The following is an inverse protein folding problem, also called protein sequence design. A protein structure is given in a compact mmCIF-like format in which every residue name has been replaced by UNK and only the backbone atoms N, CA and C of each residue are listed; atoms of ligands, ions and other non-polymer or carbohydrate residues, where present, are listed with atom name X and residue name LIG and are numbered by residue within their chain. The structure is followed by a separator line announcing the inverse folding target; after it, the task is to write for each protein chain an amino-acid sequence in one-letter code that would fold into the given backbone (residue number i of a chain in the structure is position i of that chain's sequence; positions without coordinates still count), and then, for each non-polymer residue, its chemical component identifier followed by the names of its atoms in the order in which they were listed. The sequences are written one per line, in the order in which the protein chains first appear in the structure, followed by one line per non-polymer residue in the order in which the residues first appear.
data_IF_548319644843
#
_entry.id   IF_548319644843
#
_cell.length_a   1.000
_cell.length_b   1.000
_cell.length_c   1.000
_cell.angle_alpha   90.00
_cell.angle_beta   90.00
_cell.angle_gamma   90.00
#
_symmetry.space_group_name_H-M   'P 1'
#
loop_
_entity.id
_entity.type
_entity.pdbx_description
1 polymer ?
#
# COMPACT_ATOMS: atom_id res chain seq x y z
N UNK A 1 -13.15 -11.85 -9.65
CA UNK A 1 -12.98 -10.77 -8.84
C UNK A 1 -11.53 -10.17 -8.62
N UNK A 2 -11.13 -9.30 -9.37
CA UNK A 2 -10.20 -8.66 -9.26
C UNK A 2 -9.29 -8.53 -8.44
N UNK A 3 -8.19 -9.15 -8.05
CA UNK A 3 -7.27 -9.18 -6.36
C UNK A 3 -7.60 -8.37 -5.65
N UNK A 4 -7.62 -6.60 -6.49
CA UNK A 4 -7.79 -5.02 -5.62
C UNK A 4 -9.10 -5.32 -5.23
N UNK A 5 -10.47 -6.06 -5.73
CA UNK A 5 -11.75 -6.02 -4.91
C UNK A 5 -12.00 -6.59 -4.10
N UNK A 6 -11.07 -7.66 -3.83
CA UNK A 6 -11.08 -8.00 -2.42
C UNK A 6 -10.66 -7.26 -1.36
N UNK A 7 -9.58 -6.43 -1.97
CA UNK A 7 -9.10 -5.46 -1.01
C UNK A 7 -9.93 -3.70 -0.61
N UNK A 8 -10.76 -4.10 -1.64
CA UNK A 8 -11.91 -2.66 -1.68
C UNK A 8 -11.00 -1.82 -2.05
N UNK A 9 -9.82 -1.68 -3.06
CA UNK A 9 -8.65 -0.73 -3.56
C UNK A 9 -9.27 -0.40 -5.01
N UNK A 10 -8.96 0.71 -5.31
CA UNK A 10 -8.30 0.88 -6.54
C UNK A 10 -7.23 1.95 -7.13
N UNK A 11 -6.38 1.44 -7.75
CA UNK A 11 -5.66 1.99 -8.14
C UNK A 11 -5.63 3.06 -9.51
N UNK A 12 -5.04 4.52 -8.98
CA UNK A 12 -5.00 5.54 -10.16
C UNK A 12 -3.80 5.94 -10.45
N UNK A 13 -2.71 4.96 -10.15
CA UNK A 13 -1.49 5.24 -10.91
C UNK A 13 -1.40 5.27 -12.54
N UNK A 14 -0.72 6.02 -12.76
CA UNK A 14 -0.13 6.53 -14.43
C UNK A 14 1.14 5.06 -14.58
N UNK A 15 1.27 4.86 -13.74
CA UNK A 15 2.60 3.85 -13.60
C UNK A 15 1.96 2.59 -14.05
N UNK A 16 1.65 1.98 -15.32
CA UNK A 16 1.62 0.15 -15.20
C UNK A 16 2.71 -0.80 -14.67
N UNK A 17 3.65 -0.55 -14.64
CA UNK A 17 5.15 -1.54 -13.86
C UNK A 17 4.65 -1.34 -12.43
N UNK A 18 4.07 -0.10 -11.75
CA UNK A 18 4.25 -0.10 -10.54
C UNK A 18 2.81 -0.34 -10.28
N UNK A 19 1.33 -0.71 -10.92
CA UNK A 19 0.14 -1.21 -10.70
C UNK A 19 0.29 -2.86 -10.74
N UNK A 20 1.51 -3.53 -11.72
CA UNK A 20 1.63 -4.56 -11.61
C UNK A 20 1.97 -5.45 -10.76
N UNK A 21 2.92 -4.52 -10.15
CA UNK A 21 4.02 -4.72 -8.99
C UNK A 21 2.76 -5.20 -7.63
N UNK A 22 1.81 -3.99 -7.53
CA UNK A 22 0.96 -3.57 -6.53
C UNK A 22 0.19 -4.71 -6.40
N UNK A 23 -0.17 -4.80 -7.44
CA UNK A 23 -1.29 -6.16 -7.91
C UNK A 23 -0.83 -7.90 -7.51
N UNK A 24 0.52 -7.82 -7.92
CA UNK A 24 1.14 -9.22 -7.27
C UNK A 24 1.21 -9.07 -5.74
N UNK A 25 1.68 -7.82 -5.33
CA UNK A 25 2.24 -7.90 -4.02
C UNK A 25 0.61 -8.09 -3.04
N UNK A 26 -0.61 -7.58 -3.41
CA UNK A 26 -1.66 -7.61 -2.83
C UNK A 26 -2.25 -9.33 -3.04
N UNK A 27 -1.77 -10.06 -4.42
CA UNK A 27 -2.30 -11.24 -4.58
C UNK A 27 -1.63 -12.09 -3.34
N UNK A 28 -0.09 -11.98 -3.26
CA UNK A 28 0.97 -12.93 -2.38
C UNK A 28 0.32 -12.76 -1.04
N UNK A 29 0.46 -11.62 -0.60
CA UNK A 29 -0.57 -11.26 1.13
C UNK A 29 -1.59 -12.02 0.87
N UNK A 30 -2.77 -11.58 0.06
CA UNK A 30 -3.89 -12.27 0.65
C UNK A 30 -3.83 -14.22 0.55
N UNK A 31 -3.21 -14.73 -0.80
CA UNK A 31 -2.76 -16.16 -0.56
C UNK A 31 -2.09 -16.31 0.95
N UNK A 32 -1.49 -15.37 1.48
CA UNK A 32 -0.66 -16.01 2.75
C UNK A 32 -1.47 -15.92 3.64
N UNK A 33 -2.51 -14.99 3.96
CA UNK A 33 -2.86 -14.62 5.16
C UNK A 33 -4.25 -15.98 4.58
N UNK A 34 -5.15 -16.28 3.55
CA UNK A 34 -6.25 -17.32 3.13
C UNK A 34 -5.38 -18.34 3.69
N UNK A 35 -3.58 -18.94 3.13
CA UNK A 35 -3.37 -19.91 3.92
C UNK A 35 -2.93 -20.01 5.64
N UNK A 36 -2.80 -19.32 5.78
CA UNK A 36 -2.09 -19.03 7.82
C UNK A 36 -3.66 -19.57 7.87
N UNK A 37 -4.52 -18.69 7.78
CA UNK A 37 -5.64 -18.50 8.70
C UNK A 37 -6.81 -19.38 8.47
N UNK A 38 -6.54 -20.39 6.93
CA UNK A 38 -7.76 -21.08 6.77
C UNK A 38 -8.75 -20.16 6.06
N UNK A 39 -8.95 -19.23 6.29
CA UNK A 39 -10.44 -18.12 5.84
C UNK A 39 -10.57 -17.80 4.33
N UNK A 40 -11.38 -18.26 3.92
CA UNK A 40 -11.72 -17.76 2.28
C UNK A 40 -12.92 -17.31 2.05
N UNK A 41 -12.87 -16.51 1.63
CA UNK A 41 -13.91 -14.99 1.67
C UNK A 41 -13.89 -14.22 0.55
N UNK A 42 -15.13 -13.95 -0.05
CA UNK A 42 -15.21 -12.70 -1.06
C UNK A 42 -14.57 -11.55 -0.76
N UNK A 43 -14.04 -10.84 0.38
CA UNK A 43 -13.89 -9.84 0.67
C UNK A 43 -13.04 -9.87 1.94
N UNK A 44 -12.07 -8.94 2.19
CA UNK A 44 -11.05 -8.72 3.37
C UNK A 44 -11.97 -8.67 4.69
N UNK A 45 -12.90 -7.61 4.35
CA UNK A 45 -13.66 -7.36 5.71
C UNK A 45 -14.34 -8.46 5.93
N UNK A 46 -15.03 -9.46 5.23
CA UNK A 46 -15.01 -10.45 5.62
C UNK A 46 -14.80 -11.43 6.13
N UNK A 47 -13.08 -11.58 5.62
CA UNK A 47 -12.52 -12.31 6.01
C UNK A 47 -11.77 -12.23 7.50
N UNK A 48 -12.25 -11.07 7.79
CA UNK A 48 -11.91 -10.28 8.77
C UNK A 48 -12.86 -10.63 9.95
N UNK A 49 -14.12 -10.86 10.34
CA UNK A 49 -14.74 -11.30 10.60
C UNK A 49 -15.04 -12.32 10.96
N UNK A 50 -14.57 -13.20 10.15
CA UNK A 50 -14.51 -14.78 10.67
C UNK A 50 -13.04 -15.20 10.95
N UNK A 51 -11.95 -14.23 10.67
CA UNK A 51 -10.71 -14.52 11.28
C UNK A 51 -10.82 -14.21 13.01
N UNK A 52 -11.45 -13.86 13.80
CA UNK A 52 -11.69 -13.30 15.10
C UNK A 52 -12.34 -14.29 15.79
N UNK A 53 -13.47 -15.09 14.99
CA UNK A 53 -13.70 -16.07 15.64
C UNK A 53 -12.95 -17.90 15.16
N UNK A 54 -11.86 -17.52 14.23
CA UNK A 54 -11.13 -18.54 13.90
C UNK A 54 -9.62 -18.95 14.71
N UNK A 55 -8.93 -17.67 15.68
CA UNK A 55 -8.16 -17.74 15.76
C UNK A 55 -8.13 -17.77 17.56
N UNK A 56 -7.13 -18.09 18.12
CA UNK A 56 -6.86 -18.16 19.60
C UNK A 56 -6.71 -16.40 20.37
N UNK A 57 -7.61 -16.66 21.44
CA UNK A 57 -7.62 -15.43 22.09
C UNK A 57 -6.16 -14.16 21.90
N UNK A 58 -5.09 -15.12 22.45
CA UNK A 58 -3.93 -14.31 22.47
C UNK A 58 -4.03 -13.98 20.99
N UNK A 59 -4.03 -14.25 20.05
CA UNK A 59 -3.84 -13.75 18.63
C UNK A 59 -4.76 -12.56 18.30
N UNK A 60 -5.99 -12.29 19.02
CA UNK A 60 -6.91 -11.40 18.43
C UNK A 60 -6.71 -10.24 18.61
N UNK A 61 -6.23 -9.45 19.05
CA UNK A 61 -5.02 -8.54 18.80
C UNK A 61 -4.95 -7.77 17.35
N UNK A 62 -4.80 -8.77 16.73
CA UNK A 62 -4.01 -8.54 14.75
C UNK A 62 -5.47 -7.93 14.46
N UNK A 63 -6.58 -8.32 14.78
CA UNK A 63 -8.20 -8.34 13.87
C UNK A 63 -7.80 -6.70 13.93
N UNK A 64 -7.93 -6.21 14.98
CA UNK A 64 -8.09 -4.44 15.12
C UNK A 64 -7.13 -3.96 14.28
N UNK A 65 -5.26 -4.65 14.22
CA UNK A 65 -4.55 -4.00 13.99
C UNK A 65 -5.01 -4.19 12.03
N UNK A 66 -5.34 -5.54 11.80
CA UNK A 66 -5.52 -5.15 10.19
C UNK A 66 -6.38 -4.14 9.68
N UNK A 67 -7.75 -4.07 10.22
CA UNK A 67 -8.96 -3.31 10.28
C UNK A 67 -8.43 -1.96 10.08
N UNK A 68 -7.71 -1.44 11.02
CA UNK A 68 -6.97 0.10 10.83
C UNK A 68 -6.21 0.49 9.89
N UNK A 69 -5.08 -0.78 9.90
CA UNK A 69 -4.05 -0.85 8.52
C UNK A 69 -4.80 -0.36 7.03
N UNK A 70 -5.76 -1.38 6.76
CA UNK A 70 -6.53 -1.67 5.83
C UNK A 70 -7.15 -0.15 5.46
N UNK A 71 -8.31 0.22 6.25
CA UNK A 71 -8.77 1.73 6.22
C UNK A 71 -7.85 2.72 5.94
N UNK A 72 -6.50 2.90 6.61
CA UNK A 72 -5.49 3.65 6.11
C UNK A 72 -4.69 3.66 4.90
N UNK A 73 -4.87 2.30 4.15
CA UNK A 73 -4.61 1.87 3.20
C UNK A 73 -5.83 2.74 1.86
N UNK A 74 -7.03 1.92 2.14
CA UNK A 74 -7.76 2.47 1.02
C UNK A 74 -7.99 3.91 1.28
N UNK A 75 -7.90 4.51 2.10
CA UNK A 75 -7.91 6.45 2.05
C UNK A 75 -6.62 6.43 1.23
N UNK A 76 -5.19 6.19 1.85
CA UNK A 76 -4.19 6.90 0.65
C UNK A 76 -4.05 6.61 -0.32
N UNK A 77 -3.92 5.38 -0.45
CA UNK A 77 -3.34 4.77 -2.34
C UNK A 77 -4.20 5.31 -3.43
N UNK A 78 -5.51 6.13 -3.67
CA UNK A 78 -6.38 6.83 -4.22
C UNK A 78 -6.08 7.96 -4.68
N UNK A 79 -5.03 8.57 -3.64
CA UNK A 79 -4.30 9.74 -4.07
C UNK A 79 -2.34 9.70 -4.55
N UNK A 80 -2.40 8.24 -4.82
CA UNK A 80 -0.67 8.17 -5.62
C UNK A 80 -1.17 8.36 -6.85
N UNK A 81 -0.96 9.01 -7.69
CA UNK A 81 -0.12 9.85 -9.15
C UNK A 81 0.82 9.42 -9.83
N UNK A 82 1.90 9.41 -8.82
CA UNK A 82 3.35 9.28 -8.95
C UNK A 82 4.09 7.69 -8.34
N UNK A 83 4.77 7.36 -9.06
CA UNK A 83 6.13 6.64 -7.74
C UNK A 83 7.19 6.69 -8.30
N UNK A 84 7.98 6.88 -7.17
CA UNK A 84 9.33 6.83 -7.39
C UNK A 84 10.04 5.61 -7.58
N UNK A 85 11.51 5.34 -8.01
CA UNK A 85 11.93 4.37 -8.34
C UNK A 85 12.27 3.70 -7.46
N UNK A 86 12.43 4.37 -5.73
CA UNK A 86 12.65 3.61 -5.29
C UNK A 86 11.77 2.88 -3.96
N UNK A 87 10.50 3.55 -4.58
CA UNK A 87 9.14 2.39 -4.25
C UNK A 87 9.15 1.49 -5.01
N UNK A 88 9.31 1.28 -6.18
CA UNK A 88 9.12 0.56 -7.50
C UNK A 88 10.45 -1.08 -6.18
N UNK A 89 11.66 -0.28 -6.52
CA UNK A 89 11.90 -1.66 -5.89
C UNK A 89 12.33 -2.22 -4.45
N UNK A 90 11.31 -1.58 -3.81
CA UNK A 90 10.42 -1.27 -2.38
C UNK A 90 10.02 -2.88 -2.55
N UNK A 91 8.75 -2.51 -3.56
CA UNK A 91 7.82 -3.24 -3.61
C UNK A 91 8.56 -4.80 -4.11
N UNK A 92 9.71 -4.91 -5.80
CA UNK A 92 9.96 -5.90 -6.03
C UNK A 92 11.19 -6.99 -5.00
N UNK A 93 11.56 -6.08 -4.35
CA UNK A 93 12.24 -6.36 -3.02
C UNK A 93 11.13 -7.41 -1.90
N UNK A 94 10.36 -6.93 -1.93
CA UNK A 94 9.19 -7.16 -0.75
C UNK A 94 8.37 -8.50 -1.30
N UNK A 95 8.34 -8.42 -2.46
CA UNK A 95 8.48 -9.71 -3.59
C UNK A 95 8.12 -10.68 -2.96
N UNK A 96 10.17 -10.22 -3.39
CA UNK A 96 11.66 -11.48 -3.57
C UNK A 96 10.98 -12.64 -2.22
N UNK A 97 10.91 -11.83 -1.14
CA UNK A 97 10.73 -12.10 0.35
C UNK A 97 9.89 -12.37 0.74
N UNK A 98 8.51 -12.31 -0.43
CA UNK A 98 6.81 -12.54 0.82
C UNK A 98 6.81 -13.95 -0.01
N UNK A 99 7.27 -14.13 -1.01
CA UNK A 99 6.42 -14.97 -2.23
C UNK A 99 6.99 -16.61 -1.94
N UNK A 100 8.10 -16.83 -1.03
CA UNK A 100 8.18 -17.94 -0.20
C UNK A 100 7.54 -18.33 0.91
N UNK A 101 6.97 -17.60 1.46
CA UNK A 101 6.02 -17.30 2.51
C UNK A 101 4.52 -18.12 2.41
N UNK A 102 3.97 -17.78 0.88
CA UNK A 102 2.65 -18.28 0.76
C UNK A 102 2.21 -19.36 1.25
N UNK A 103 3.63 -20.81 1.38
CA UNK A 103 2.85 -21.80 1.24
C UNK A 103 2.62 -21.71 2.85
N UNK A 104 3.31 -20.81 3.75
CA UNK A 104 3.00 -21.13 5.39
C UNK A 104 3.65 -22.27 5.98
N UNK A 105 5.20 -22.41 5.28
CA UNK A 105 5.92 -23.40 5.75
C UNK A 105 6.17 -23.33 7.17
N UNK A 106 6.48 -22.10 7.39
CA UNK A 106 6.83 -21.40 8.65
C UNK A 106 5.58 -20.32 9.64
N UNK A 107 4.70 -20.63 10.23
CA UNK A 107 3.31 -19.93 9.98
C UNK A 107 3.29 -18.66 10.89
N UNK A 108 4.66 -18.64 11.69
CA UNK A 108 5.05 -17.07 12.71
C UNK A 108 5.39 -16.23 11.38
N UNK A 109 6.14 -16.85 10.57
CA UNK A 109 7.53 -15.59 9.76
C UNK A 109 6.08 -15.40 8.89
N UNK A 110 4.93 -16.12 8.32
CA UNK A 110 4.05 -15.66 7.97
C UNK A 110 3.06 -14.81 8.10
N UNK A 111 3.02 -14.69 9.54
CA UNK A 111 2.14 -13.98 9.92
C UNK A 111 3.04 -12.62 10.54
N UNK A 112 4.14 -12.32 10.84
CA UNK A 112 4.96 -11.19 10.93
C UNK A 112 5.25 -11.02 8.96
N UNK A 113 5.07 -11.67 8.33
CA UNK A 113 5.15 -10.83 6.61
C UNK A 113 3.88 -10.11 6.64
N UNK A 114 2.47 -10.75 6.83
CA UNK A 114 1.49 -9.66 6.93
C UNK A 114 1.45 -8.76 7.45
N UNK A 115 1.80 -8.46 8.71
CA UNK A 115 2.37 -7.18 9.41
C UNK A 115 3.33 -6.25 8.87
N UNK A 116 4.05 -6.72 8.29
CA UNK A 116 4.88 -6.08 7.89
C UNK A 116 4.97 -5.53 6.50
N UNK A 117 4.01 -5.87 5.90
CA UNK A 117 3.22 -5.82 4.50
C UNK A 117 2.32 -4.69 4.73
N UNK A 118 1.52 -4.48 5.50
CA UNK A 118 0.91 -3.44 6.38
C UNK A 118 1.56 -2.29 6.53
N UNK A 119 2.36 -2.22 7.48
CA UNK A 119 3.68 -0.88 8.38
C UNK A 119 4.14 -0.64 6.61
N UNK A 120 4.67 -1.20 6.20
CA UNK A 120 5.47 -1.02 4.86
C UNK A 120 4.50 -0.17 3.73
N UNK A 121 3.64 -0.74 2.96
CA UNK A 121 2.77 -0.85 2.27
C UNK A 121 2.56 1.19 2.62
N UNK A 122 1.61 1.07 3.79
CA UNK A 122 1.46 2.04 4.33
C UNK A 122 2.08 3.66 4.75
N UNK A 123 3.26 3.06 5.08
CA UNK A 123 4.17 3.95 5.10
C UNK A 123 4.96 4.59 3.75
N UNK A 124 5.19 3.96 2.73
CA UNK A 124 5.11 4.08 1.68
C UNK A 124 4.21 4.86 1.02
N UNK A 125 3.30 4.76 0.98
CA UNK A 125 2.08 5.54 0.39
C UNK A 125 1.49 6.86 1.05
N UNK A 126 2.58 7.11 2.36
CA UNK A 126 2.29 8.03 2.65
C UNK A 126 3.29 9.34 2.52
N UNK A 127 4.03 8.27 2.25
CA UNK A 127 5.53 9.34 1.57
C UNK A 127 4.97 9.79 0.54
N UNK A 128 4.85 8.67 -0.22
CA UNK A 128 4.57 8.90 -2.03
C UNK A 128 3.06 10.01 -2.19
N UNK A 129 2.04 9.64 -1.23
CA UNK A 129 0.99 10.96 -0.74
C UNK A 129 1.91 12.44 -0.33
N UNK A 130 2.59 12.42 0.26
CA UNK A 130 3.45 13.68 0.45
C UNK A 130 4.47 14.38 -0.67
N UNK A 131 4.98 13.47 -1.63
CA UNK A 131 5.87 13.73 -2.67
C UNK A 131 5.11 14.64 -3.86
N UNK A 132 3.51 13.45 -4.07
CA UNK A 132 3.17 13.92 -5.01
C UNK A 132 2.17 15.48 -4.87
N UNK A 133 2.37 15.74 -2.87
CA UNK A 133 1.62 16.93 -2.94
C UNK A 133 2.82 17.89 -3.15
N UNK A 134 3.83 17.73 -2.82
CA UNK A 134 4.93 18.56 -3.06
C UNK A 134 4.89 18.97 -4.77
N UNK A 135 4.93 17.84 -5.59
CA UNK A 135 4.91 17.82 -6.80
C UNK A 135 4.06 18.79 -7.41
N UNK A 136 2.59 18.75 -7.06
CA UNK A 136 1.35 19.85 -7.25
C UNK A 136 1.96 20.91 -6.83
N UNK A 137 2.43 21.31 -5.61
CA UNK A 137 2.59 22.60 -5.37
C UNK A 137 3.83 23.42 -6.31
N UNK A 138 4.90 22.50 -6.38
CA UNK A 138 5.93 23.12 -7.46
C UNK A 138 5.29 23.31 -8.64
N UNK A 139 4.61 22.63 -9.08
CA UNK A 139 3.98 22.64 -10.37
C UNK A 139 3.16 23.36 -10.77
N UNK A 140 2.37 24.04 -9.60
CA UNK A 140 1.33 25.81 -9.49
C UNK A 140 2.44 26.78 -9.21
N UNK A 141 3.66 26.93 -9.13
CA UNK A 141 4.43 27.99 -8.59
C UNK A 141 5.38 27.68 -9.69
N UNK A 142 5.10 26.64 -10.37
CA UNK A 142 6.39 27.20 -11.67
C UNK A 142 5.34 27.70 -12.78
N UNK A 143 6.06 28.80 -13.51
CA UNK A 143 5.74 29.68 -14.62
C UNK A 143 6.84 29.17 -15.50
N UNK A 144 6.36 29.62 -16.98
CA UNK A 144 7.37 29.14 -18.15
C UNK A 144 7.51 31.04 -18.01
N UNK A 145 8.98 31.61 -18.27
CA UNK A 145 8.85 33.11 -19.02
C UNK A 145 8.90 33.40 -20.35
N UNK A 146 9.03 34.54 -21.00
CA UNK A 146 8.34 35.02 -22.37
C UNK A 146 9.75 34.22 -23.23
N UNK A 147 10.85 33.85 -22.32
CA UNK A 147 11.78 32.77 -23.16
C UNK A 147 11.66 31.13 -22.86
N UNK A 148 10.62 31.00 -22.33
CA UNK A 148 10.52 29.33 -22.49
C UNK A 148 11.16 28.67 -21.17
N UNK A 149 11.48 29.56 -20.14
CA UNK A 149 12.52 29.01 -19.01
C UNK A 149 11.60 28.82 -17.84
N UNK A 150 11.78 27.57 -17.41
CA UNK A 150 10.68 27.51 -15.97
C UNK A 150 11.22 27.95 -14.92
N UNK A 151 10.30 29.04 -14.34
CA UNK A 151 10.66 30.20 -13.48
C UNK A 151 10.28 29.35 -11.87
N UNK A 152 10.20 29.33 -11.05
CA UNK A 152 9.34 29.18 -9.51
C UNK A 152 9.11 30.42 -8.92
N UNK A 153 8.19 31.01 -8.94
CA UNK A 153 7.42 31.72 -8.09
C UNK A 153 7.88 31.65 -6.38
N UNK A 154 9.21 31.95 -6.40
CA UNK A 154 9.19 32.09 -4.65
C UNK A 154 8.63 33.21 -3.77
N UNK A 155 6.98 32.49 -3.42
CA UNK A 155 6.62 33.56 -2.87
C UNK A 155 7.70 34.11 -1.62
N UNK A 156 8.06 35.16 -0.87
CA UNK A 156 9.12 35.62 0.05
C UNK A 156 8.12 35.80 1.54
N UNK A 157 6.66 35.04 1.65
CA UNK A 157 6.18 34.60 2.33
C UNK A 157 6.38 33.94 3.27
N UNK A 158 7.53 33.59 3.83
CA UNK A 158 7.82 32.84 5.02
C UNK A 158 7.58 33.30 6.56
N UNK A 159 6.86 34.27 5.96
CA UNK A 159 5.97 35.05 7.48
C UNK A 159 4.58 35.24 7.09
N UNK A 160 3.94 34.21 7.18
CA UNK A 160 2.42 34.12 7.61
C UNK A 160 1.63 32.46 8.02
#
# INVERSE_FOLDING_TARGET
MDELEWWGIELNMKDESSNVLLIKLFRTIKQTFENLYKVKRSTFDSAIEDLESAIPEYEKRIVPFLQSELISLRKEIKNIGICDREFILRLEYALYIYEPEIDCVYPESSRDTIITFFNMINEEIKRLSMLNNMYLIAEKNTKRDVNGFTVIEASDDWRD
#
